data_IF_131878779063
#
_entry.id   IF_131878779063
#
_cell.length_a   1.000
_cell.length_b   1.000
_cell.length_c   1.000
_cell.angle_alpha   90.00
_cell.angle_beta   90.00
_cell.angle_gamma   90.00
#
_symmetry.space_group_name_H-M   'P 1'
#
loop_
_entity.id
_entity.type
_entity.pdbx_description
1 polymer ?
#
# COMPACT_ATOMS: atom_id res chain seq x y z
N UNK A 1 -20.47 53.75 -17.01
CA UNK A 1 -21.72 53.85 -17.08
C UNK A 1 -22.75 53.16 -18.19
N UNK A 2 -23.43 52.39 -18.04
CA UNK A 2 -24.16 52.18 -16.39
C UNK A 2 -24.05 50.61 -16.28
N UNK A 3 -24.55 50.36 -14.94
CA UNK A 3 -25.18 50.24 -13.66
C UNK A 3 -26.33 49.14 -14.31
N UNK A 4 -26.45 48.27 -13.25
CA UNK A 4 -27.04 48.06 -11.86
C UNK A 4 -28.33 47.48 -12.12
N UNK A 5 -29.16 46.60 -11.64
CA UNK A 5 -30.08 46.38 -10.50
C UNK A 5 -29.64 45.22 -9.73
N UNK A 6 -29.52 44.66 -8.69
CA UNK A 6 -30.32 44.06 -7.74
C UNK A 6 -32.16 44.37 -7.05
N UNK A 7 -32.61 43.59 -6.88
CA UNK A 7 -34.08 43.27 -6.12
C UNK A 7 -34.37 42.43 -5.59
N UNK A 8 -34.47 41.68 -4.70
CA UNK A 8 -35.55 40.76 -3.67
C UNK A 8 -35.86 42.11 -2.79
N UNK A 9 -37.23 41.76 -2.41
CA UNK A 9 -37.51 40.83 -1.43
C UNK A 9 -39.21 40.51 -1.10
N UNK A 10 -39.23 39.72 -0.80
CA UNK A 10 -40.31 39.29 0.47
C UNK A 10 -41.93 39.32 0.38
N UNK A 11 -42.24 38.29 0.68
CA UNK A 11 -43.79 37.49 1.35
C UNK A 11 -43.75 36.65 2.30
N UNK A 12 -43.44 36.58 3.40
CA UNK A 12 -44.34 37.32 4.40
C UNK A 12 -45.54 35.92 4.37
N UNK A 13 -45.58 35.00 5.56
CA UNK A 13 -46.96 34.05 5.94
C UNK A 13 -46.40 34.05 7.92
N UNK A 14 -47.48 34.80 8.79
CA UNK A 14 -47.11 34.48 9.94
C UNK A 14 -48.57 33.49 10.12
N UNK A 15 -47.61 32.55 11.55
CA UNK A 15 -49.15 32.50 12.52
C UNK A 15 -48.16 31.75 13.85
N UNK A 16 -47.47 32.17 14.68
CA UNK A 16 -48.36 32.53 16.12
C UNK A 16 -48.93 30.89 16.17
N UNK A 17 -49.05 30.26 17.67
CA UNK A 17 -48.98 31.06 19.15
C UNK A 17 -47.78 30.63 20.11
N UNK A 18 -47.95 31.14 21.25
CA UNK A 18 -47.62 30.32 22.54
C UNK A 18 -46.72 29.82 22.66
N UNK A 19 -45.64 29.85 23.86
CA UNK A 19 -45.64 30.25 25.06
C UNK A 19 -45.79 29.55 26.47
N UNK A 20 -44.70 28.92 27.11
CA UNK A 20 -45.00 29.16 28.46
C UNK A 20 -43.49 28.93 28.61
N UNK A 21 -43.00 29.12 29.81
CA UNK A 21 -42.08 29.69 30.50
C UNK A 21 -41.47 28.54 31.25
N UNK A 22 -40.12 28.31 31.64
CA UNK A 22 -39.62 27.34 32.48
C UNK A 22 -38.07 27.41 32.69
N UNK A 23 -37.81 27.75 33.04
CA UNK A 23 -36.22 27.95 33.51
C UNK A 23 -35.61 27.32 34.56
N UNK A 24 -34.86 26.29 34.48
CA UNK A 24 -33.27 25.69 35.39
C UNK A 24 -33.89 24.84 36.00
N UNK A 25 -32.47 23.63 37.14
CA UNK A 25 -31.13 23.30 36.50
C UNK A 25 -30.96 22.03 36.38
N UNK A 26 -29.23 21.76 36.62
CA UNK A 26 -28.64 20.87 36.13
C UNK A 26 -28.53 20.55 37.47
N UNK A 27 -28.58 18.92 38.36
CA UNK A 27 -28.26 18.83 39.54
C UNK A 27 -25.95 18.24 39.43
N UNK A 28 -25.74 18.77 40.39
CA UNK A 28 -24.62 18.31 41.04
C UNK A 28 -24.71 17.51 42.06
N UNK A 29 -23.81 16.38 42.17
CA UNK A 29 -23.60 15.29 42.70
C UNK A 29 -23.49 15.13 44.57
N UNK A 30 -24.45 14.63 44.96
CA UNK A 30 -24.54 14.18 46.60
C UNK A 30 -25.37 13.50 46.81
N UNK A 31 -25.54 12.73 47.98
CA UNK A 31 -27.04 12.49 48.76
C UNK A 31 -27.26 11.45 47.74
N UNK A 32 -27.25 10.19 48.11
CA UNK A 32 -28.23 8.65 48.00
C UNK A 32 -27.07 8.14 48.93
N UNK A 33 -27.02 8.65 50.17
CA UNK A 33 -26.48 7.39 50.88
C UNK A 33 -27.60 7.00 52.15
N UNK A 34 -27.98 5.71 53.11
CA UNK A 34 -28.40 5.81 53.60
C UNK A 34 -29.97 5.30 53.24
N UNK A 35 -30.35 3.76 52.43
CA UNK A 35 -31.47 2.72 52.69
C UNK A 35 -31.43 1.70 52.28
N UNK A 36 -30.30 0.85 52.99
CA UNK A 36 -31.27 -0.60 52.95
C UNK A 36 -29.72 -1.37 53.20
N UNK A 37 -29.51 -1.81 54.49
CA UNK A 37 -28.72 -2.99 55.42
C UNK A 37 -30.33 -4.13 55.10
N UNK A 38 -30.08 -5.40 54.92
CA UNK A 38 -29.48 -6.38 55.24
C UNK A 38 -29.46 -7.41 54.31
N UNK A 39 -28.55 -8.36 53.69
CA UNK A 39 -28.50 -9.90 53.10
C UNK A 39 -27.30 -9.91 52.30
N UNK A 40 -26.64 -11.33 52.56
CA UNK A 40 -25.19 -11.71 52.37
C UNK A 40 -24.67 -11.73 51.01
N UNK A 41 -23.39 -11.39 50.71
CA UNK A 41 -22.87 -11.19 49.26
C UNK A 41 -23.61 -11.99 48.40
N UNK A 42 -23.69 -10.66 47.53
CA UNK A 42 -23.97 -10.94 45.75
C UNK A 42 -24.61 -9.69 45.31
N UNK A 43 -23.39 -10.17 43.93
CA UNK A 43 -23.49 -8.90 42.99
C UNK A 43 -24.70 -7.76 42.79
N UNK A 44 -24.28 -6.26 42.91
CA UNK A 44 -25.50 -5.30 42.80
C UNK A 44 -24.86 -4.55 41.18
N UNK A 45 -25.50 -4.78 40.38
CA UNK A 45 -25.81 -4.19 39.06
C UNK A 45 -25.70 -2.72 38.97
N UNK A 46 -24.88 -1.88 38.29
CA UNK A 46 -25.09 -0.30 38.56
C UNK A 46 -26.33 -0.41 37.23
N UNK A 47 -26.86 1.03 37.24
CA UNK A 47 -27.56 1.28 36.25
C UNK A 47 -27.14 1.20 34.62
N UNK A 48 -28.32 0.63 34.05
CA UNK A 48 -28.24 0.66 32.50
C UNK A 48 -27.72 2.14 31.74
N UNK A 49 -26.61 2.54 30.95
CA UNK A 49 -26.50 3.52 30.38
C UNK A 49 -27.68 3.64 29.08
N UNK A 50 -28.08 2.57 29.16
CA UNK A 50 -29.45 2.92 27.59
C UNK A 50 -31.12 3.03 28.34
N UNK A 51 -31.36 3.59 27.57
CA UNK A 51 -33.32 3.87 28.17
C UNK A 51 -33.56 2.53 28.05
N UNK A 52 -34.41 2.16 29.11
CA UNK A 52 -35.58 1.06 28.67
C UNK A 52 -34.22 -0.41 29.02
N UNK A 53 -33.12 -0.08 29.34
CA UNK A 53 -32.33 -1.35 29.47
C UNK A 53 -32.18 -2.12 31.30
N UNK A 54 -31.78 -2.78 31.13
CA UNK A 54 -31.88 -4.01 32.20
C UNK A 54 -30.56 -4.66 32.15
N UNK A 55 -29.63 -4.65 33.19
CA UNK A 55 -28.45 -5.22 33.36
C UNK A 55 -28.75 -6.25 34.56
N UNK A 56 -27.95 -7.27 34.15
CA UNK A 56 -28.10 -8.78 34.65
C UNK A 56 -26.51 -9.14 34.58
N UNK A 57 -26.38 -9.66 36.05
CA UNK A 57 -24.74 -9.93 36.40
C UNK A 57 -25.14 -11.33 36.74
N UNK A 58 -24.46 -12.38 36.10
CA UNK A 58 -24.22 -13.80 36.27
C UNK A 58 -22.81 -14.19 36.55
N UNK A 59 -22.11 -14.13 37.71
CA UNK A 59 -20.68 -14.02 38.32
C UNK A 59 -19.74 -12.89 37.28
N UNK A 60 -18.99 -12.76 36.81
CA UNK A 60 -17.61 -12.02 36.36
C UNK A 60 -18.63 -11.82 34.99
N UNK A 61 -19.74 -11.70 35.07
CA UNK A 61 -20.75 -11.44 33.36
C UNK A 61 -21.89 -10.59 33.77
N UNK A 62 -20.96 -9.22 33.31
CA UNK A 62 -22.39 -8.20 33.14
C UNK A 62 -23.18 -8.38 31.65
N UNK A 63 -24.37 -8.79 31.54
CA UNK A 63 -25.18 -8.51 30.03
C UNK A 63 -26.15 -7.56 30.24
N UNK A 64 -26.24 -6.53 29.38
CA UNK A 64 -27.36 -5.50 29.18
C UNK A 64 -28.58 -5.73 28.14
N UNK A 65 -29.63 -5.75 28.84
CA UNK A 65 -30.82 -6.23 27.82
C UNK A 65 -31.62 -4.92 27.72
N UNK A 66 -31.46 -4.76 25.79
CA UNK A 66 -32.87 -3.73 25.39
C UNK A 66 -33.20 -4.47 24.37
N UNK A 67 -34.91 -3.83 24.51
CA UNK A 67 -36.10 -4.64 23.61
C UNK A 67 -35.44 -6.15 23.25
N UNK A 68 -35.05 -7.16 23.53
CA UNK A 68 -34.65 -8.08 23.42
C UNK A 68 -34.05 -8.42 22.44
N UNK A 69 -32.25 -7.70 22.53
CA UNK A 69 -31.57 -7.92 22.21
C UNK A 69 -30.18 -7.85 23.09
N UNK A 70 -29.38 -9.02 23.05
CA UNK A 70 -28.14 -9.72 24.10
C UNK A 70 -27.18 -8.96 23.85
N UNK A 71 -26.43 -7.65 24.56
CA UNK A 71 -25.10 -7.56 24.53
C UNK A 71 -24.27 -8.29 25.79
N UNK A 72 -23.15 -8.92 25.81
CA UNK A 72 -22.66 -9.68 26.29
C UNK A 72 -20.99 -8.50 26.47
N UNK A 73 -20.87 -8.23 27.49
CA UNK A 73 -19.64 -7.26 27.81
C UNK A 73 -18.77 -8.18 28.73
N UNK A 74 -17.61 -8.29 28.34
CA UNK A 74 -16.46 -9.45 29.32
C UNK A 74 -15.92 -7.94 29.91
N UNK A 75 -16.21 -7.54 31.30
CA UNK A 75 -14.69 -6.42 31.93
C UNK A 75 -14.25 -7.38 32.92
N UNK A 76 -13.13 -7.80 31.74
CA UNK A 76 -11.78 -8.23 33.21
C UNK A 76 -11.19 -7.40 33.85
N UNK A 77 -12.03 -6.84 35.19
CA UNK A 77 -11.52 -6.25 35.89
C UNK A 77 -10.71 -7.70 36.69
N UNK A 78 -9.60 -7.88 36.47
CA UNK A 78 -8.06 -8.16 37.82
C UNK A 78 -6.87 -8.43 36.93
N UNK A 79 -5.80 -7.76 37.15
CA UNK A 79 -4.88 -7.60 37.02
C UNK A 79 -4.09 -8.23 38.28
N UNK A 80 -3.00 -9.38 38.09
CA UNK A 80 -2.77 -9.95 39.19
C UNK A 80 -3.20 -11.25 39.70
N UNK A 81 -3.06 -12.64 39.14
CA UNK A 81 -2.84 -13.58 39.51
C UNK A 81 -2.20 -14.50 38.49
N UNK A 82 -1.64 -15.17 39.26
CA UNK A 82 -0.63 -16.03 38.13
C UNK A 82 -1.78 -16.93 38.31
N UNK A 83 -1.89 -17.31 37.20
CA UNK A 83 -2.25 -18.91 36.70
C UNK A 83 -1.70 -19.54 35.99
N UNK A 84 -1.11 -20.81 36.89
CA UNK A 84 -0.60 -21.91 35.46
C UNK A 84 -1.42 -22.10 34.93
N UNK A 85 -1.25 -21.86 33.95
CA UNK A 85 -1.87 -22.13 32.58
C UNK A 85 -1.31 -23.61 32.24
N UNK A 86 -1.74 -24.45 32.35
CA UNK A 86 -0.97 -25.78 31.81
C UNK A 86 -2.01 -25.91 30.52
N UNK A 87 -0.46 -26.14 29.61
CA UNK A 87 0.00 -26.61 27.93
C UNK A 87 -1.12 -27.75 28.29
N UNK A 88 -2.20 -27.38 27.32
CA UNK A 88 -2.94 -29.27 26.90
C UNK A 88 -3.89 -28.37 25.57
N UNK A 89 -3.62 -28.99 24.51
CA UNK A 89 -4.22 -28.95 22.77
C UNK A 89 -3.22 -28.35 21.67
N UNK A 90 -2.93 -29.06 21.03
CA UNK A 90 -2.05 -28.89 19.53
C UNK A 90 -2.63 -26.97 19.58
N UNK A 91 -1.92 -26.56 19.71
CA UNK A 91 -2.45 -24.62 19.42
C UNK A 91 -2.31 -24.70 18.16
N UNK A 92 -3.44 -24.03 17.26
CA UNK A 92 -3.29 -23.25 16.11
C UNK A 92 -2.15 -21.96 16.29
N UNK A 93 -1.17 -22.54 14.90
CA UNK A 93 -0.37 -21.67 14.54
C UNK A 93 -0.52 -20.63 14.12
N UNK A 94 0.95 -19.74 14.16
CA UNK A 94 0.56 -18.60 13.27
C UNK A 94 0.39 -18.46 12.01
N UNK A 95 0.86 -20.32 11.53
CA UNK A 95 0.53 -20.27 9.93
C UNK A 95 -0.54 -20.57 9.50
N UNK A 96 -1.23 -21.70 10.34
CA UNK A 96 -2.66 -21.86 10.67
C UNK A 96 -3.74 -20.62 9.69
N UNK A 97 -3.32 -20.18 11.20
CA UNK A 97 -4.23 -18.24 11.35
C UNK A 97 -4.33 -17.45 9.81
N UNK A 98 -3.28 -17.17 9.45
CA UNK A 98 -2.27 -16.63 8.24
C UNK A 98 -3.15 -17.06 6.98
N UNK A 99 -3.25 -18.37 6.79
CA UNK A 99 -3.38 -19.42 5.58
C UNK A 99 -5.33 -19.23 6.19
N UNK A 100 -5.57 -19.28 6.99
CA UNK A 100 -7.04 -18.60 6.91
C UNK A 100 -7.82 -17.37 6.82
N UNK A 101 -6.95 -16.66 7.19
CA UNK A 101 -7.12 -15.31 7.00
C UNK A 101 -7.22 -15.29 5.46
N UNK A 102 -5.65 -15.66 4.45
CA UNK A 102 -5.97 -15.40 3.03
C UNK A 102 -5.87 -14.76 2.51
N UNK A 103 -5.13 -13.37 3.35
CA UNK A 103 -4.33 -12.50 2.69
C UNK A 103 -3.88 -12.36 1.94
N UNK A 104 -3.58 -11.73 0.76
CA UNK A 104 -2.33 -11.18 -0.28
C UNK A 104 -0.69 -10.79 0.37
N UNK A 105 0.33 -11.54 -0.07
CA UNK A 105 1.27 -10.57 0.56
C UNK A 105 2.43 -9.78 -0.03
N UNK A 106 1.87 -8.07 0.84
CA UNK A 106 1.89 -7.16 0.14
C UNK A 106 3.80 -6.89 -0.08
N UNK A 107 4.38 -7.89 1.32
CA UNK A 107 5.86 -7.31 1.57
C UNK A 107 6.73 -7.88 0.53
N UNK A 108 5.98 -8.78 -0.19
CA UNK A 108 7.23 -9.24 -1.33
C UNK A 108 7.36 -8.21 -2.50
N UNK A 109 6.39 -7.13 -2.72
CA UNK A 109 6.63 -5.88 -3.55
C UNK A 109 7.34 -4.84 -2.99
N UNK A 110 7.38 -4.95 -1.48
CA UNK A 110 8.67 -3.81 -0.98
C UNK A 110 9.74 -4.73 -0.90
N UNK A 111 9.80 -5.52 -0.58
CA UNK A 111 11.19 -6.24 -1.03
C UNK A 111 12.07 -6.46 -2.22
N UNK A 112 11.02 -6.44 -3.60
CA UNK A 112 11.57 -6.40 -4.78
C UNK A 112 11.66 -5.02 -5.25
N UNK A 113 10.98 -3.93 -4.59
CA UNK A 113 11.69 -2.57 -4.56
C UNK A 113 12.48 -1.93 -4.03
N UNK A 114 12.84 -2.75 -2.69
CA UNK A 114 13.76 -2.27 -1.66
C UNK A 114 15.28 -2.87 -1.95
N UNK A 115 15.56 -4.30 -3.00
CA UNK A 115 16.50 -4.55 -3.78
C UNK A 115 16.81 -3.34 -5.27
N UNK A 116 16.35 -2.82 -5.50
CA UNK A 116 16.49 -1.92 -6.68
C UNK A 116 17.13 -0.59 -6.31
N UNK A 117 16.91 -0.15 -5.03
CA UNK A 117 17.10 0.82 -4.38
C UNK A 117 18.54 0.94 -4.36
N UNK A 118 19.09 2.54 -4.54
CA UNK A 118 20.62 3.05 -4.45
C UNK A 118 21.07 3.08 -3.06
N UNK A 119 22.05 2.52 -2.80
CA UNK A 119 22.42 3.18 -1.19
C UNK A 119 22.64 4.85 -1.07
N UNK A 120 21.84 5.25 -0.15
CA UNK A 120 22.13 6.84 0.27
C UNK A 120 21.04 7.45 -0.66
N UNK A 121 19.95 6.87 -1.35
CA UNK A 121 19.30 7.89 -2.16
C UNK A 121 17.45 7.78 -1.35
N UNK A 122 16.73 8.75 -1.15
CA UNK A 122 15.55 9.00 -1.10
C UNK A 122 15.57 9.19 0.61
N UNK A 123 17.08 9.49 1.15
CA UNK A 123 17.23 10.14 2.40
C UNK A 123 16.12 11.53 2.57
N UNK A 124 16.18 12.18 1.77
CA UNK A 124 15.01 13.51 1.85
C UNK A 124 13.69 13.44 1.97
N UNK A 125 13.63 12.23 1.82
CA UNK A 125 11.80 11.75 2.15
C UNK A 125 11.72 11.23 3.41
N UNK A 126 12.83 10.80 4.14
CA UNK A 126 12.41 10.51 5.69
C UNK A 126 12.60 11.64 6.19
N UNK A 127 13.67 12.50 5.64
CA UNK A 127 14.11 13.87 6.20
C UNK A 127 13.37 14.69 6.51
N UNK A 128 12.34 14.83 5.85
CA UNK A 128 11.31 15.92 5.64
C UNK A 128 10.68 15.86 6.58
N UNK A 129 9.95 16.76 6.85
CA UNK A 129 8.98 17.71 8.02
C UNK A 129 7.69 16.67 8.57
N UNK A 130 7.10 16.76 6.93
CA UNK A 130 5.86 15.95 7.05
C UNK A 130 6.22 14.29 7.68
N UNK A 131 6.87 13.67 6.95
CA UNK A 131 7.76 12.22 7.75
C UNK A 131 7.95 11.80 9.26
N UNK A 132 8.59 13.63 9.48
CA UNK A 132 9.11 13.54 10.97
C UNK A 132 7.52 13.66 11.67
N UNK A 133 6.65 14.46 11.40
CA UNK A 133 5.17 14.93 11.83
C UNK A 133 4.26 13.45 11.71
N UNK A 134 4.67 12.28 10.85
CA UNK A 134 4.26 10.87 10.87
C UNK A 134 4.24 10.43 11.86
N UNK A 135 5.62 10.37 12.15
CA UNK A 135 6.39 9.33 13.06
C UNK A 135 6.45 9.59 14.58
N UNK A 136 6.54 10.91 14.72
CA UNK A 136 6.03 12.16 16.28
C UNK A 136 4.74 11.95 16.87
N UNK A 137 3.56 11.98 15.83
CA UNK A 137 2.11 12.36 15.64
C UNK A 137 1.25 11.08 15.88
N UNK A 138 0.35 11.63 15.96
CA UNK A 138 -0.97 10.38 16.16
C UNK A 138 -2.23 10.64 15.10
N UNK A 139 -2.90 10.17 14.66
CA UNK A 139 -3.32 9.57 13.19
C UNK A 139 -3.27 10.52 12.74
N UNK A 140 -1.91 10.86 11.90
CA UNK A 140 -1.47 11.79 10.84
C UNK A 140 -1.20 10.72 9.86
N UNK A 141 -1.80 11.71 8.59
CA UNK A 141 -2.00 11.44 7.58
C UNK A 141 -0.76 12.19 6.63
N UNK A 142 0.13 11.20 6.35
CA UNK A 142 1.02 11.81 5.05
C UNK A 142 0.50 11.15 3.59
N UNK A 143 0.72 12.51 2.60
CA UNK A 143 0.24 11.63 1.50
C UNK A 143 1.11 12.07 0.19
N UNK A 144 2.03 11.00 0.03
CA UNK A 144 2.74 11.33 -0.95
C UNK A 144 2.74 11.09 -2.61
N UNK A 145 2.81 12.34 -3.50
CA UNK A 145 1.57 12.40 -4.75
C UNK A 145 3.39 12.55 -5.50
N UNK A 146 3.47 12.15 -6.79
CA UNK A 146 4.46 12.02 -7.82
C UNK A 146 3.90 11.15 -9.07
N UNK A 147 4.90 11.54 -10.55
CA UNK A 147 4.30 11.41 -11.41
C UNK A 147 4.79 9.67 -11.26
N UNK A 148 4.23 9.25 -12.67
CA UNK A 148 4.40 7.80 -13.34
C UNK A 148 6.32 7.91 -12.92
N UNK A 149 7.20 7.01 -12.74
CA UNK A 149 8.76 6.56 -12.75
C UNK A 149 9.32 7.55 -11.38
N UNK A 150 8.76 8.12 -10.72
CA UNK A 150 9.43 9.33 -10.06
C UNK A 150 10.15 8.53 -8.95
N UNK A 151 9.96 7.40 -8.55
CA UNK A 151 10.79 6.43 -7.67
C UNK A 151 9.40 6.41 -6.23
N UNK A 152 8.46 6.24 -6.29
CA UNK A 152 7.10 5.92 -5.40
C UNK A 152 7.18 5.10 -4.69
N UNK A 153 7.23 3.86 -5.40
CA UNK A 153 7.55 2.12 -4.30
C UNK A 153 8.51 2.35 -4.22
N UNK A 154 10.28 3.23 -4.54
CA UNK A 154 11.54 2.57 -4.09
C UNK A 154 11.19 3.43 -2.54
N UNK A 155 10.55 5.04 -2.75
CA UNK A 155 10.60 5.90 -1.40
C UNK A 155 9.65 5.05 -0.51
N UNK A 156 8.30 4.90 -0.77
CA UNK A 156 7.65 3.76 0.29
C UNK A 156 7.95 2.72 0.59
N UNK A 157 8.76 1.38 0.12
CA UNK A 157 9.58 0.70 0.05
C UNK A 157 10.45 1.16 1.36
N UNK A 158 11.44 1.90 0.81
CA UNK A 158 12.40 2.31 2.14
C UNK A 158 11.68 3.18 3.03
N UNK A 159 10.62 3.87 3.43
CA UNK A 159 9.97 4.10 4.56
C UNK A 159 9.42 3.08 5.59
N UNK A 160 8.71 1.90 4.40
CA UNK A 160 8.58 1.07 5.62
C UNK A 160 9.34 0.33 6.48
N UNK A 161 10.84 -0.18 5.64
CA UNK A 161 12.23 -0.42 5.90
C UNK A 161 12.68 0.91 6.78
N UNK A 162 12.48 1.57 6.59
CA UNK A 162 13.06 2.72 7.85
C UNK A 162 12.24 2.84 9.11
N UNK A 163 10.80 2.93 9.19
CA UNK A 163 10.40 2.63 10.59
C UNK A 163 10.24 1.15 11.11
N UNK A 164 10.66 0.28 10.14
CA UNK A 164 11.15 -1.01 11.07
C UNK A 164 11.67 -1.49 11.45
N UNK A 165 13.28 -0.89 11.09
CA UNK A 165 14.37 -0.91 11.68
C UNK A 165 14.14 -0.11 12.71
N UNK A 166 13.63 1.13 13.39
CA UNK A 166 13.46 2.28 13.52
C UNK A 166 12.83 1.52 15.17
N UNK A 167 11.85 1.25 14.84
CA UNK A 167 10.87 0.51 16.02
C UNK A 167 10.79 -1.30 16.21
N UNK A 168 12.48 -1.31 16.13
CA UNK A 168 12.78 -2.92 15.88
C UNK A 168 12.67 -3.23 17.36
N UNK A 169 12.01 -4.53 18.32
CA UNK A 169 11.83 -4.61 19.30
C UNK A 169 10.88 -3.67 20.20
N UNK A 170 10.69 -2.47 20.31
CA UNK A 170 9.39 -2.02 20.19
C UNK A 170 8.16 -2.84 19.97
N UNK A 171 7.30 -3.49 20.85
CA UNK A 171 6.25 -4.62 20.94
C UNK A 171 4.84 -3.75 21.09
N UNK A 172 5.17 -2.38 21.48
CA UNK A 172 4.23 -1.49 21.53
C UNK A 172 3.78 -1.01 20.02
N UNK A 173 5.13 -0.78 19.07
CA UNK A 173 4.56 -0.50 17.91
C UNK A 173 4.56 -0.93 16.84
N UNK A 174 3.50 -1.14 15.71
CA UNK A 174 3.18 -1.85 14.53
C UNK A 174 3.79 -1.20 13.58
N UNK A 175 4.55 -1.56 12.27
CA UNK A 175 4.71 -1.02 10.79
C UNK A 175 3.92 -2.08 9.78
N UNK A 176 3.14 -1.67 9.29
CA UNK A 176 1.95 -2.73 8.15
C UNK A 176 2.95 -1.90 6.61
N UNK A 177 2.48 -2.91 5.98
CA UNK A 177 2.71 -2.25 4.35
C UNK A 177 1.70 -2.65 3.50
N UNK A 178 1.28 -2.07 2.41
CA UNK A 178 0.13 -2.61 1.79
C UNK A 178 0.47 -1.94 0.08
N UNK A 179 0.93 -2.97 -0.61
CA UNK A 179 1.45 -2.43 -1.79
C UNK A 179 0.73 -2.70 -2.91
N UNK A 180 -0.14 -2.19 -3.55
CA UNK A 180 -1.33 -2.16 -4.14
C UNK A 180 -0.85 -2.15 -5.67
N UNK A 181 -1.57 -3.16 -6.88
CA UNK A 181 -0.97 -2.91 -8.46
C UNK A 181 -2.64 -3.55 -8.75
N UNK A 182 -2.38 -2.36 -10.06
CA UNK A 182 -3.61 -2.98 -10.88
C UNK A 182 -3.99 -4.46 -11.35
N UNK A 183 -3.23 -4.79 -11.66
CA UNK A 183 -2.93 -6.36 -12.36
C UNK A 183 -3.40 -6.66 -11.05
N UNK A 184 -3.01 -6.62 -9.85
CA UNK A 184 -3.38 -7.78 -8.30
C UNK A 184 -5.10 -6.96 -8.01
N UNK A 185 -6.09 -7.28 -8.43
CA UNK A 185 -7.29 -7.39 -8.07
C UNK A 185 -7.49 -7.60 -6.49
N UNK A 186 -7.81 -6.36 -5.90
CA UNK A 186 -8.22 -6.99 -4.46
C UNK A 186 -8.94 -6.39 -3.87
N UNK A 187 -9.81 -7.31 -2.95
CA UNK A 187 -11.47 -6.76 -2.30
C UNK A 187 -10.52 -5.88 -1.55
N UNK A 188 -11.54 -5.23 -0.37
CA UNK A 188 -11.46 -4.39 0.78
C UNK A 188 -11.03 -5.25 1.87
N UNK A 189 -11.83 -6.51 1.56
CA UNK A 189 -11.57 -7.55 2.89
C UNK A 189 -9.96 -7.90 2.87
N UNK A 190 -9.77 -8.16 1.69
CA UNK A 190 -8.42 -8.51 1.41
C UNK A 190 -7.03 -7.63 1.61
N UNK A 191 -6.60 -6.58 1.74
CA UNK A 191 -6.50 -5.75 2.62
C UNK A 191 -6.43 -6.04 3.97
N UNK A 192 -7.10 -5.87 4.77
CA UNK A 192 -7.63 -6.07 6.01
C UNK A 192 -7.06 -7.17 6.54
N UNK A 193 -7.26 -8.46 5.85
CA UNK A 193 -6.99 -9.68 5.97
C UNK A 193 -5.32 -9.81 6.16
N UNK A 194 -4.64 -8.57 4.61
CA UNK A 194 -3.69 -9.29 4.80
C UNK A 194 -2.71 -8.18 6.06
N UNK A 195 -3.37 -7.08 6.74
CA UNK A 195 -3.14 -6.46 7.95
C UNK A 195 -3.01 -7.32 8.92
N UNK A 196 -3.76 -7.91 9.21
CA UNK A 196 -3.94 -8.82 10.32
C UNK A 196 -3.15 -10.07 10.24
N UNK A 197 -2.77 -10.41 8.66
CA UNK A 197 -1.59 -11.32 8.90
C UNK A 197 -0.43 -11.14 9.02
N UNK A 198 0.01 -9.64 9.25
CA UNK A 198 1.11 -8.65 9.59
C UNK A 198 0.80 -8.55 10.66
N UNK A 199 0.31 -8.39 11.49
CA UNK A 199 0.05 -8.50 12.91
C UNK A 199 0.27 -9.47 13.50
N UNK A 200 -0.28 -10.43 12.84
CA UNK A 200 -0.24 -11.78 14.05
C UNK A 200 1.30 -12.35 14.24
N UNK A 201 1.60 -12.07 12.61
CA UNK A 201 3.07 -12.60 12.71
C UNK A 201 4.36 -11.75 13.31
N UNK A 202 3.99 -10.59 13.42
CA UNK A 202 4.86 -9.63 14.44
C UNK A 202 4.60 -9.66 15.57
N UNK A 203 3.26 -10.02 16.30
CA UNK A 203 2.89 -9.26 17.47
C UNK A 203 2.14 -10.21 18.25
N UNK A 204 2.71 -10.32 19.49
CA UNK A 204 1.65 -11.34 20.26
C UNK A 204 0.42 -11.15 20.57
N UNK A 205 -0.25 -9.89 21.30
CA UNK A 205 -1.35 -9.14 21.59
C UNK A 205 -2.55 -9.93 20.34
N UNK A 206 -1.76 -9.70 18.83
CA UNK A 206 -2.39 -9.55 18.07
C UNK A 206 -2.73 -11.46 17.84
N UNK A 207 -1.90 -12.72 17.97
CA UNK A 207 -2.06 -13.50 17.44
C UNK A 207 -2.93 -14.64 18.82
N UNK A 208 -2.84 -13.93 19.98
CA UNK A 208 -3.58 -14.57 21.32
C UNK A 208 -5.13 -13.50 21.01
N UNK A 209 -5.48 -12.61 20.28
CA UNK A 209 -6.84 -12.37 20.10
C UNK A 209 -6.89 -13.31 18.32
N UNK A 210 -6.61 -13.44 17.56
CA UNK A 210 -6.97 -13.90 16.25
C UNK A 210 -6.79 -15.79 16.83
N UNK A 211 -6.28 -15.91 17.60
CA UNK A 211 -6.64 -17.40 18.26
C UNK A 211 -8.14 -17.21 18.85
N UNK A 212 -8.05 -16.46 19.35
CA UNK A 212 -9.69 -16.52 20.00
C UNK A 212 -10.93 -16.44 18.97
N UNK A 213 -10.47 -15.64 18.09
CA UNK A 213 -11.48 -15.33 17.04
C UNK A 213 -11.51 -16.27 15.84
N UNK A 214 -10.59 -17.12 15.43
CA UNK A 214 -10.53 -18.82 14.75
C UNK A 214 -11.26 -19.59 15.24
N UNK A 215 -11.14 -19.57 16.54
CA UNK A 215 -11.86 -21.09 17.08
C UNK A 215 -13.22 -20.56 17.16
N UNK A 216 -13.88 -19.24 17.07
CA UNK A 216 -15.22 -19.22 16.90
C UNK A 216 -15.66 -19.38 15.58
N UNK A 217 -14.76 -18.67 14.58
CA UNK A 217 -15.38 -18.57 12.74
C UNK A 217 -14.68 -19.56 12.09
N UNK A 218 -13.51 -20.57 12.88
CA UNK A 218 -12.96 -21.68 11.46
C UNK A 218 -13.87 -22.01 11.00
N UNK A 219 -15.56 -22.55 10.98
CA UNK A 219 -16.44 -23.29 10.24
C UNK A 219 -17.43 -22.36 9.00
N UNK A 220 -17.28 -21.01 9.54
CA UNK A 220 -18.48 -20.07 8.96
C UNK A 220 -17.23 -19.58 7.95
N UNK A 221 -16.49 -19.50 8.21
CA UNK A 221 -15.53 -17.97 7.88
C UNK A 221 -15.50 -16.89 8.74
N UNK A 222 -14.36 -15.99 7.81
CA UNK A 222 -14.23 -14.42 8.64
C UNK A 222 -14.61 -13.40 7.87
N UNK A 223 -15.74 -12.48 7.88
CA UNK A 223 -16.53 -11.36 7.01
C UNK A 223 -15.78 -10.47 7.52
N UNK A 224 -15.85 -9.56 6.25
CA UNK A 224 -15.29 -7.54 6.56
C UNK A 224 -15.29 -7.32 7.51
N UNK A 225 -16.65 -6.94 8.32
CA UNK A 225 -16.94 -6.60 9.87
C UNK A 225 -15.99 -7.14 10.79
N UNK A 226 -15.83 -8.36 10.45
CA UNK A 226 -15.14 -9.07 11.81
C UNK A 226 -13.60 -8.76 11.82
N UNK A 227 -12.68 -8.40 10.32
CA UNK A 227 -11.79 -8.15 10.48
C UNK A 227 -11.52 -6.59 10.57
N UNK A 228 -12.34 -5.69 10.75
CA UNK A 228 -12.49 -4.70 11.11
C UNK A 228 -12.73 -4.40 12.63
N UNK A 229 -13.35 -5.07 13.31
CA UNK A 229 -13.73 -5.14 14.45
C UNK A 229 -12.03 -5.38 14.84
N UNK A 230 -11.25 -6.70 14.51
CA UNK A 230 -10.27 -7.07 15.06
C UNK A 230 -8.88 -6.34 14.80
N UNK A 231 -9.14 -5.66 13.79
CA UNK A 231 -8.16 -4.44 13.37
C UNK A 231 -8.32 -3.39 14.54
N UNK A 232 -9.40 -2.98 14.74
CA UNK A 232 -9.87 -2.05 15.69
C UNK A 232 -9.42 -2.23 17.15
N UNK A 233 -9.56 -3.41 17.74
CA UNK A 233 -9.07 -4.02 18.74
C UNK A 233 -7.37 -4.15 19.02
N UNK A 234 -6.67 -4.93 18.59
CA UNK A 234 -5.61 -4.44 18.12
C UNK A 234 -4.99 -3.58 18.72
N UNK A 235 -4.98 -2.85 17.44
CA UNK A 235 -4.95 -1.11 17.11
C UNK A 235 -4.96 -0.29 18.34
N UNK A 236 -6.10 -0.65 19.20
CA UNK A 236 -6.20 -0.45 20.42
C UNK A 236 -5.35 -0.90 21.51
N UNK A 237 -4.78 -2.00 20.99
CA UNK A 237 -4.17 -2.51 22.23
C UNK A 237 -2.46 -2.48 21.95
N UNK A 238 -2.14 -1.51 20.96
CA UNK A 238 -0.78 -1.11 20.52
C UNK A 238 -0.44 1.01 21.04
N UNK A 239 0.42 0.97 21.01
CA UNK A 239 0.66 2.25 21.69
C UNK A 239 0.79 3.24 20.14
N UNK A 240 1.62 2.58 18.91
CA UNK A 240 1.25 3.11 18.04
C UNK A 240 1.11 2.22 16.58
N UNK A 241 0.49 2.07 15.63
CA UNK A 241 0.44 1.84 14.67
C UNK A 241 0.66 2.64 13.34
N UNK A 242 1.43 2.07 12.19
CA UNK A 242 1.69 2.96 10.92
C UNK A 242 1.50 2.01 10.04
N UNK A 243 1.19 2.66 8.91
CA UNK A 243 0.52 2.09 7.89
C UNK A 243 0.57 2.34 6.52
N UNK A 244 1.91 2.00 5.56
CA UNK A 244 2.70 2.34 4.49
C UNK A 244 1.49 2.00 3.37
N UNK A 245 1.26 2.49 2.75
CA UNK A 245 0.18 2.56 1.63
C UNK A 245 1.16 2.51 -0.26
N UNK A 246 1.19 2.23 -0.28
CA UNK A 246 2.12 1.84 -2.32
C UNK A 246 0.99 2.03 -3.25
N UNK A 247 0.51 3.01 -4.32
CA UNK A 247 -0.17 2.85 -5.46
C UNK A 247 -1.83 2.95 -5.28
N UNK A 248 -1.93 3.66 -4.32
CA UNK A 248 -3.32 3.59 -3.79
C UNK A 248 -4.29 4.07 -4.96
N UNK A 249 -3.28 4.75 -6.14
CA UNK A 249 -4.19 4.92 -7.46
C UNK A 249 -4.23 3.83 -8.61
N UNK A 250 -3.86 2.91 -7.81
CA UNK A 250 -3.85 1.64 -8.46
C UNK A 250 -5.17 0.55 -8.20
N UNK A 251 -5.80 0.69 -7.36
CA UNK A 251 -7.35 -0.12 -6.98
C UNK A 251 -8.51 0.88 -7.39
N UNK A 252 -9.67 0.38 -7.37
CA UNK A 252 -11.23 0.90 -7.53
C UNK A 252 -11.08 1.86 -6.36
N UNK A 253 -12.25 2.53 -6.30
CA UNK A 253 -12.72 3.68 -5.65
C UNK A 253 -13.60 3.30 -4.65
N UNK A 254 -13.80 2.11 -4.64
CA UNK A 254 -14.27 1.07 -2.87
C UNK A 254 -13.44 0.75 -2.05
N UNK A 255 -12.25 0.05 -2.44
CA UNK A 255 -11.05 -0.15 -1.52
C UNK A 255 -10.49 0.93 -1.32
N UNK A 256 -10.33 1.95 -2.38
CA UNK A 256 -9.74 3.46 -1.79
C UNK A 256 -10.35 4.61 -1.02
N UNK A 257 -11.56 4.62 -1.04
CA UNK A 257 -12.24 5.12 0.04
C UNK A 257 -12.23 4.09 1.46
N UNK A 258 -12.93 3.22 1.00
CA UNK A 258 -12.45 2.06 2.32
C UNK A 258 -11.18 2.18 3.19
N UNK A 259 -9.84 2.39 2.50
CA UNK A 259 -8.79 2.80 3.18
C UNK A 259 -8.55 4.02 3.75
N UNK A 260 -8.93 5.21 2.96
CA UNK A 260 -8.94 6.01 3.74
C UNK A 260 -9.75 6.62 4.59
N UNK A 261 -10.85 5.91 4.80
CA UNK A 261 -11.92 6.11 5.91
C UNK A 261 -11.34 5.44 7.27
N UNK A 262 -11.56 4.08 6.75
CA UNK A 262 -10.65 3.16 8.00
C UNK A 262 -9.75 3.10 8.77
N UNK A 263 -8.55 3.26 8.34
CA UNK A 263 -7.55 3.21 8.55
C UNK A 263 -7.02 4.77 9.69
N UNK A 264 -7.56 5.55 9.48
CA UNK A 264 -7.64 6.70 10.16
C UNK A 264 -8.20 6.68 11.11
N UNK A 265 -9.57 6.25 11.42
CA UNK A 265 -10.53 5.60 12.31
C UNK A 265 -10.27 5.00 13.26
N UNK A 266 -9.31 3.89 12.97
CA UNK A 266 -8.58 3.14 13.75
C UNK A 266 -7.44 3.49 14.46
N UNK A 267 -7.03 4.72 14.67
CA UNK A 267 -5.98 5.45 15.06
C UNK A 267 -4.20 5.42 14.31
N UNK A 268 -4.71 4.85 13.07
CA UNK A 268 -3.58 4.60 12.25
C UNK A 268 -2.73 5.60 12.01
N UNK A 269 -1.25 5.88 11.93
CA UNK A 269 -0.23 6.82 11.55
C UNK A 269 -0.56 6.72 9.90
N UNK A 270 -0.94 7.02 8.81
CA UNK A 270 -0.24 6.70 7.43
C UNK A 270 -0.01 7.15 6.42
N UNK A 271 0.81 6.58 6.01
CA UNK A 271 1.70 7.22 4.93
C UNK A 271 1.33 6.57 3.32
N UNK A 272 0.80 7.29 2.27
CA UNK A 272 0.32 7.15 1.45
C UNK A 272 1.20 7.66 0.22
N UNK A 273 1.37 6.74 -1.11
CA UNK A 273 2.59 7.16 -1.90
C UNK A 273 1.78 6.75 -3.51
N UNK A 274 1.43 7.92 -4.23
CA UNK A 274 0.15 7.25 -4.94
C UNK A 274 0.64 8.43 -6.20
N UNK A 275 -0.64 8.20 -7.76
CA UNK A 275 -0.26 9.82 -8.45
C UNK A 275 -1.17 10.43 -7.66
N UNK A 276 -1.51 11.89 -8.26
CA UNK A 276 -2.55 12.50 -7.61
C UNK A 276 -4.14 12.31 -8.15
N UNK A 277 -4.39 12.25 -6.54
CA UNK A 277 -6.27 11.89 -6.78
C UNK A 277 -6.86 12.75 -6.25
N UNK A 278 -7.27 14.09 -6.76
CA UNK A 278 -7.42 15.32 -6.63
C UNK A 278 -8.76 15.45 -5.62
N UNK A 279 -9.92 14.09 -6.13
CA UNK A 279 -11.39 14.12 -5.54
C UNK A 279 -10.69 13.29 -4.87
N UNK A 280 -9.51 13.04 -3.87
CA UNK A 280 -9.82 12.02 -2.67
C UNK A 280 -9.30 13.10 -1.60
N UNK A 281 -8.89 14.22 -2.09
CA UNK A 281 -8.35 14.78 -0.69
C UNK A 281 -9.26 15.38 0.27
N UNK A 282 -10.69 15.48 0.12
CA UNK A 282 -11.55 15.58 0.87
C UNK A 282 -12.13 14.70 1.50
N UNK A 283 -11.48 13.22 1.49
CA UNK A 283 -11.38 12.38 2.67
C UNK A 283 -10.46 12.43 3.73
N UNK A 284 -9.43 13.19 3.25
CA UNK A 284 -8.41 13.40 4.48
C UNK A 284 -7.80 14.74 4.35
N UNK A 285 -9.01 16.05 4.76
CA UNK A 285 -8.32 17.21 4.29
C UNK A 285 -7.57 17.82 6.03
N UNK A 286 -7.07 16.70 6.87
CA UNK A 286 -5.99 17.58 7.42
C UNK A 286 -4.80 16.19 6.62
N UNK A 287 -4.40 15.73 5.70
CA UNK A 287 -3.29 14.99 5.68
C UNK A 287 -2.49 16.24 5.07
N UNK A 288 -1.01 15.75 5.12
CA UNK A 288 0.13 16.56 5.10
C UNK A 288 0.75 15.92 3.59
N UNK A 289 0.81 17.27 2.90
CA UNK A 289 1.08 16.88 1.54
C UNK A 289 2.67 16.93 0.96
N UNK A 290 3.20 15.76 0.49
CA UNK A 290 4.50 15.45 0.02
C UNK A 290 4.75 15.43 -1.48
N UNK A 291 5.28 16.06 -1.78
CA UNK A 291 5.72 15.82 -3.84
C UNK A 291 6.89 14.59 -3.65
N UNK A 292 6.59 13.69 -3.81
CA UNK A 292 7.14 12.18 -4.43
C UNK A 292 7.83 12.39 -5.44
N UNK A 293 9.38 13.41 -6.04
CA UNK A 293 9.76 13.73 -7.03
C UNK A 293 11.15 12.96 -6.83
N UNK A 294 11.71 12.80 -8.15
CA UNK A 294 13.28 12.62 -8.17
C UNK A 294 14.13 13.51 -7.67
N UNK A 295 14.90 13.58 -7.32
CA UNK A 295 16.03 14.91 -6.08
C UNK A 295 17.14 14.39 -7.16
N UNK A 296 17.40 16.03 -7.25
CA UNK A 296 18.79 15.76 -8.41
C UNK A 296 20.46 15.32 -7.45
N UNK A 297 19.71 15.18 -6.64
CA UNK A 297 21.19 14.99 -5.52
C UNK A 297 21.01 12.92 -5.61
N UNK A 298 19.76 12.70 -5.33
CA UNK A 298 19.49 11.12 -5.44
C UNK A 298 20.03 10.70 -6.85
N UNK A 299 20.04 11.42 -7.95
CA UNK A 299 20.16 11.13 -9.40
C UNK A 299 21.37 11.33 -9.77
N UNK A 300 22.71 12.07 -9.43
CA UNK A 300 24.15 12.36 -8.92
C UNK A 300 24.87 11.30 -8.43
N UNK A 301 24.26 10.73 -7.08
CA UNK A 301 24.38 9.43 -6.45
C UNK A 301 23.81 8.62 -7.49
N UNK A 302 22.96 8.12 -8.30
CA UNK A 302 22.56 6.66 -8.60
C UNK A 302 23.89 6.72 -10.07
N UNK A 303 23.91 8.08 -10.43
CA UNK A 303 24.81 7.68 -12.16
C UNK A 303 26.60 8.08 -11.50
N UNK A 304 26.94 8.33 -10.25
CA UNK A 304 28.19 7.83 -9.33
C UNK A 304 28.59 6.65 -9.75
N UNK A 305 27.50 5.85 -8.98
CA UNK A 305 27.78 4.03 -8.78
C UNK A 305 27.26 3.39 -9.72
N UNK A 306 27.09 3.91 -10.79
CA UNK A 306 26.69 3.09 -11.82
C UNK A 306 28.01 3.43 -12.89
N UNK A 307 29.07 4.80 -12.40
CA UNK A 307 30.22 4.63 -12.99
C UNK A 307 31.25 3.73 -12.43
N UNK A 308 30.82 4.00 -11.06
CA UNK A 308 31.90 3.19 -10.33
C UNK A 308 31.85 1.76 -10.33
N UNK A 309 30.50 0.88 -10.69
CA UNK A 309 30.27 -0.46 -11.36
C UNK A 309 30.60 -0.78 -12.73
N UNK A 310 31.09 0.15 -13.40
CA UNK A 310 30.96 -0.12 -14.49
C UNK A 310 32.99 0.52 -15.43
N UNK A 311 33.49 -0.92 -15.25
CA UNK A 311 34.65 -0.66 -15.61
C UNK A 311 34.89 -0.05 -17.76
N UNK A 312 33.73 -0.27 -17.97
CA UNK A 312 33.95 0.18 -19.22
C UNK A 312 33.35 1.87 -19.02
N UNK A 313 32.71 2.51 -18.16
CA UNK A 313 32.47 4.08 -17.95
C UNK A 313 33.67 4.25 -17.45
N UNK A 314 34.42 3.71 -16.63
CA UNK A 314 35.59 4.00 -15.55
C UNK A 314 36.77 4.56 -17.23
N UNK A 315 36.72 3.78 -18.21
CA UNK A 315 37.86 3.66 -18.82
C UNK A 315 37.26 4.55 -19.88
N UNK A 316 35.98 4.78 -20.26
CA UNK A 316 35.29 6.10 -21.17
C UNK A 316 35.85 7.20 -20.53
N UNK A 317 35.59 7.66 -19.32
CA UNK A 317 35.30 8.88 -18.64
C UNK A 317 36.58 8.71 -17.88
N UNK A 318 37.55 8.10 -17.83
CA UNK A 318 39.31 7.80 -17.14
C UNK A 318 39.38 9.19 -15.92
N UNK A 319 38.32 9.22 -15.13
CA UNK A 319 38.06 9.86 -13.87
C UNK A 319 38.33 11.28 -14.32
N UNK A 320 38.21 11.69 -15.58
CA UNK A 320 37.72 13.44 -15.83
C UNK A 320 36.20 13.94 -15.14
N UNK A 321 36.71 14.28 -14.26
CA UNK A 321 35.78 15.26 -13.46
C UNK A 321 34.53 16.49 -14.44
N UNK A 322 35.42 16.65 -15.37
CA UNK A 322 34.91 17.74 -16.02
C UNK A 322 33.35 16.76 -16.74
N UNK A 323 34.06 15.69 -16.98
CA UNK A 323 33.01 14.61 -18.25
C UNK A 323 31.99 13.81 -17.46
N UNK A 324 32.49 13.70 -16.00
CA UNK A 324 31.39 12.94 -15.35
C UNK A 324 30.71 14.33 -14.67
N UNK A 325 30.86 15.35 -14.30
CA UNK A 325 30.27 16.64 -14.23
C UNK A 325 29.20 16.59 -15.08
N UNK A 326 29.41 16.72 -16.72
CA UNK A 326 28.71 17.28 -17.95
C UNK A 326 27.64 16.18 -17.84
N UNK A 327 28.11 14.41 -17.53
CA UNK A 327 27.20 13.63 -17.86
C UNK A 327 26.16 13.50 -16.50
N UNK A 328 26.28 13.50 -15.16
CA UNK A 328 25.30 13.76 -14.47
C UNK A 328 24.40 15.42 -15.01
N UNK A 329 25.26 16.17 -14.96
CA UNK A 329 24.38 17.42 -15.67
C UNK A 329 22.83 17.10 -16.90
N UNK A 330 23.57 16.45 -17.57
CA UNK A 330 22.76 16.17 -18.92
C UNK A 330 21.80 14.79 -18.16
N UNK A 331 22.14 13.85 -17.70
CA UNK A 331 21.10 13.12 -17.00
C UNK A 331 20.15 13.68 -16.17
N UNK A 332 20.43 14.94 -15.02
CA UNK A 332 19.33 15.58 -14.12
C UNK A 332 18.18 16.08 -14.98
N UNK A 333 19.01 17.32 -16.66
CA UNK A 333 18.14 17.51 -17.10
C UNK A 333 17.39 16.85 -18.13
N UNK A 334 17.75 15.55 -18.30
CA UNK A 334 16.19 14.86 -19.12
C UNK A 334 15.27 13.92 -18.04
N UNK A 335 15.62 13.90 -16.47
CA UNK A 335 15.34 13.46 -15.64
C UNK A 335 13.38 14.16 -15.12
N UNK A 336 13.82 14.95 -15.32
CA UNK A 336 12.55 16.10 -14.98
C UNK A 336 11.63 15.63 -13.52
N UNK A 337 12.38 15.60 -12.49
CA UNK A 337 11.67 14.34 -11.40
C UNK A 337 11.24 12.99 -11.39
N UNK A 338 10.91 12.28 -12.75
CA UNK A 338 11.07 10.83 -13.27
C UNK A 338 12.46 10.53 -13.15
N UNK A 339 12.92 9.52 -12.35
CA UNK A 339 13.76 8.66 -11.95
C UNK A 339 14.37 7.56 -12.86
N UNK A 340 12.97 6.81 -13.09
CA UNK A 340 13.05 6.19 -14.44
C UNK A 340 13.82 6.33 -15.51
N UNK A 341 13.47 7.75 -15.92
CA UNK A 341 14.46 8.45 -17.45
C UNK A 341 16.09 8.50 -16.94
N UNK A 342 16.54 8.90 -15.97
CA UNK A 342 17.92 8.81 -15.48
C UNK A 342 17.84 7.06 -15.43
N UNK A 343 17.63 6.03 -14.75
CA UNK A 343 17.81 4.61 -15.30
C UNK A 343 17.96 4.33 -16.80
N UNK A 344 17.12 4.37 -17.51
CA UNK A 344 17.04 4.36 -18.91
C UNK A 344 18.33 4.86 -19.22
N UNK A 345 18.45 5.92 -19.50
CA UNK A 345 19.38 6.83 -19.61
C UNK A 345 21.06 6.32 -19.63
N UNK A 346 21.00 5.78 -18.36
CA UNK A 346 22.65 5.22 -18.20
C UNK A 346 22.22 3.94 -18.53
N UNK A 347 21.32 2.76 -18.69
CA UNK A 347 21.34 1.85 -19.17
C UNK A 347 21.45 1.91 -20.67
N UNK A 348 20.69 2.79 -21.89
CA UNK A 348 21.53 3.18 -22.72
C UNK A 348 22.63 3.31 -22.92
N UNK A 349 23.58 4.31 -22.36
CA UNK A 349 24.69 4.81 -22.25
C UNK A 349 26.00 3.32 -22.43
N UNK A 350 25.07 3.05 -20.91
CA UNK A 350 26.12 1.23 -20.75
C UNK A 350 25.87 0.23 -21.82
N UNK A 351 25.09 0.16 -22.62
CA UNK A 351 24.99 -0.78 -24.08
C UNK A 351 25.76 0.13 -25.24
N UNK A 352 25.64 1.24 -25.34
CA UNK A 352 25.81 1.85 -27.08
C UNK A 352 27.13 2.33 -26.58
N UNK A 353 27.80 2.84 -25.68
CA UNK A 353 28.40 4.13 -25.20
C UNK A 353 30.02 2.96 -25.68
N UNK A 354 30.71 3.73 -26.38
CA UNK A 354 32.52 2.71 -27.02
C UNK A 354 33.55 4.37 -26.79
N UNK A 355 32.99 5.39 -26.72
CA UNK A 355 33.84 6.51 -26.52
C UNK A 355 33.16 7.55 -26.01
N UNK A 356 33.99 8.52 -25.56
CA UNK A 356 32.85 9.88 -24.57
C UNK A 356 32.38 10.77 -26.11
N UNK A 357 32.05 10.88 -27.13
CA UNK A 357 31.57 11.07 -27.99
C UNK A 357 30.33 10.40 -28.38
N UNK A 358 30.45 8.96 -28.23
CA UNK A 358 28.68 7.83 -28.43
C UNK A 358 28.11 7.98 -27.06
N UNK A 359 28.88 8.21 -25.94
CA UNK A 359 28.38 8.55 -24.56
C UNK A 359 27.20 9.44 -24.68
N UNK A 360 27.72 11.20 -24.87
CA UNK A 360 27.04 11.85 -25.40
C UNK A 360 25.69 11.87 -26.23
N UNK A 361 26.73 11.66 -27.44
CA UNK A 361 25.61 11.28 -28.93
C UNK A 361 24.33 9.74 -28.12
N UNK A 362 24.69 9.10 -27.57
CA UNK A 362 23.53 8.22 -26.77
C UNK A 362 22.46 9.23 -26.39
N UNK A 363 22.91 10.33 -24.93
CA UNK A 363 22.10 11.10 -24.19
C UNK A 363 21.76 12.05 -24.65
N UNK A 364 21.96 12.56 -26.15
CA UNK A 364 21.25 13.09 -26.77
C UNK A 364 20.03 12.77 -27.85
N UNK A 365 20.10 11.48 -28.49
CA UNK A 365 19.24 10.90 -28.73
C UNK A 365 17.63 10.29 -27.76
N UNK A 366 18.17 10.39 -26.27
CA UNK A 366 16.78 9.86 -25.48
C UNK A 366 15.60 11.19 -25.19
N UNK A 367 14.59 10.77 -25.80
CA UNK A 367 13.61 11.72 -25.13
C UNK A 367 13.17 11.97 -24.27
N UNK A 368 13.07 13.17 -24.12
CA UNK A 368 12.94 13.77 -22.32
C UNK A 368 11.34 13.76 -21.98
N UNK A 369 11.08 12.56 -22.60
CA UNK A 369 9.36 12.16 -21.98
C UNK A 369 9.60 10.47 -22.04
N UNK A 370 8.74 9.95 -21.48
CA UNK A 370 8.91 8.54 -21.29
C UNK A 370 8.48 7.69 -22.12
N UNK A 371 7.25 8.64 -23.21
CA UNK A 371 6.77 7.93 -24.29
C UNK A 371 7.34 7.93 -25.34
N UNK A 372 8.27 8.51 -25.60
CA UNK A 372 9.66 8.82 -26.47
C UNK A 372 10.17 7.71 -26.03
N UNK A 373 10.64 7.37 -24.29
CA UNK A 373 11.96 6.25 -24.16
C UNK A 373 11.09 5.26 -24.75
N UNK A 374 10.07 5.21 -24.27
CA UNK A 374 9.14 3.54 -24.98
C UNK A 374 8.95 3.54 -26.66
N UNK A 375 9.11 4.91 -27.36
CA UNK A 375 9.28 4.54 -28.81
C UNK A 375 10.72 4.38 -29.30
N UNK A 376 11.42 4.52 -28.23
CA UNK A 376 12.87 4.12 -28.84
C UNK A 376 13.40 2.57 -28.44
N UNK A 377 12.74 2.22 -27.23
CA UNK A 377 13.34 1.22 -26.81
C UNK A 377 12.27 -0.02 -27.65
N UNK A 378 11.30 0.39 -28.33
CA UNK A 378 10.30 -0.41 -29.16
C UNK A 378 11.00 -0.84 -30.68
N UNK A 379 11.54 0.83 -30.93
CA UNK A 379 12.48 0.87 -32.56
C UNK A 379 13.62 -0.59 -32.38
N UNK A 380 14.14 -0.10 -31.08
CA UNK A 380 15.42 -1.35 -30.65
C UNK A 380 14.96 -2.23 -31.08
N UNK A 381 13.58 -2.52 -30.42
CA UNK A 381 13.02 -3.91 -30.09
C UNK A 381 12.94 -4.64 -31.89
N UNK A 382 12.42 -3.52 -32.82
CA UNK A 382 11.79 -4.15 -34.08
C UNK A 382 13.50 -4.25 -34.65
N UNK A 383 14.20 -3.68 -34.49
CA UNK A 383 15.82 -3.44 -35.08
C UNK A 383 16.56 -4.71 -34.82
N UNK A 384 16.20 -5.66 -33.68
CA UNK A 384 16.68 -6.89 -33.53
C UNK A 384 16.87 -7.71 -34.40
N UNK A 385 17.32 -9.12 -34.61
CA UNK A 385 16.45 -10.31 -35.68
C UNK A 385 15.25 -10.24 -35.95
N UNK A 386 14.46 -10.80 -37.12
CA UNK A 386 13.39 -10.86 -37.51
C UNK A 386 12.83 -11.86 -36.19
N UNK A 387 13.28 -12.76 -35.80
CA UNK A 387 13.26 -13.85 -34.98
C UNK A 387 12.83 -13.29 -33.86
N UNK A 388 14.06 -12.54 -32.95
CA UNK A 388 13.76 -11.79 -31.52
C UNK A 388 12.93 -10.91 -31.67
N UNK A 389 12.26 -9.97 -32.72
CA UNK A 389 11.55 -9.04 -32.60
C UNK A 389 10.06 -9.89 -32.78
N UNK A 390 9.87 -10.85 -33.55
CA UNK A 390 8.31 -11.69 -33.31
C UNK A 390 8.57 -12.29 -32.17
N UNK A 391 9.48 -12.81 -31.15
CA UNK A 391 9.08 -13.48 -29.97
C UNK A 391 8.60 -12.13 -28.85
N UNK A 392 9.66 -10.93 -29.14
CA UNK A 392 9.16 -9.92 -28.22
C UNK A 392 8.01 -9.11 -28.53
N UNK A 393 6.99 -9.21 -29.68
CA UNK A 393 5.92 -9.03 -29.76
C UNK A 393 4.79 -9.83 -29.43
N UNK A 394 5.35 -11.34 -29.56
CA UNK A 394 4.23 -12.42 -29.14
C UNK A 394 4.57 -12.01 -27.61
N UNK A 395 5.31 -12.14 -26.82
CA UNK A 395 5.65 -11.75 -25.58
C UNK A 395 4.25 -10.61 -25.34
N UNK A 396 4.64 -9.26 -25.68
CA UNK A 396 4.06 -8.22 -25.23
C UNK A 396 2.41 -8.57 -26.03
N UNK A 397 2.28 -9.03 -26.72
CA UNK A 397 0.60 -9.58 -26.98
C UNK A 397 -0.16 -10.31 -25.54
N UNK A 398 0.95 -11.30 -25.50
CA UNK A 398 0.52 -12.39 -24.44
C UNK A 398 0.01 -11.33 -22.99
N UNK A 399 1.06 -10.63 -22.75
CA UNK A 399 1.15 -9.58 -21.32
C UNK A 399 -0.15 -8.47 -21.66
N UNK A 400 -0.62 -7.86 -22.45
CA UNK A 400 -1.29 -7.56 -22.59
C UNK A 400 -2.58 -7.72 -23.04
N UNK A 401 -2.93 -8.80 -23.64
CA UNK A 401 -4.66 -9.43 -23.56
C UNK A 401 -4.84 -10.24 -22.60
N UNK A 402 -3.80 -10.43 -21.86
CA UNK A 402 -4.29 -11.96 -20.46
C UNK A 402 -5.48 -11.12 -19.63
N UNK A 403 -6.45 -12.01 -19.03
CA UNK A 403 -7.19 -11.40 -18.28
C UNK A 403 -6.79 -11.27 -16.82
N UNK A 404 -5.82 -12.05 -16.67
CA UNK A 404 -4.87 -12.04 -15.08
C UNK A 404 -3.49 -12.19 -15.60
N UNK A 405 -2.92 -11.84 -14.45
CA UNK A 405 -0.91 -11.79 -14.32
C UNK A 405 -0.77 -13.30 -14.95
N UNK A 406 -0.22 -13.40 -16.18
CA UNK A 406 0.54 -14.35 -16.43
C UNK A 406 1.84 -15.21 -15.34
N UNK A 407 1.98 -16.64 -15.57
CA UNK A 407 2.87 -17.31 -14.85
C UNK A 407 3.98 -17.26 -15.97
N UNK A 408 5.22 -17.15 -15.37
CA UNK A 408 6.16 -17.57 -15.84
C UNK A 408 6.19 -18.93 -16.96
N UNK A 409 5.48 -19.85 -16.34
CA UNK A 409 5.63 -21.52 -17.21
C UNK A 409 4.26 -21.40 -18.37
N UNK A 410 3.31 -20.73 -18.15
CA UNK A 410 2.63 -20.02 -19.07
C UNK A 410 2.55 -19.35 -20.05
N UNK A 411 3.62 -18.74 -19.83
CA UNK A 411 4.13 -17.66 -21.14
C UNK A 411 4.77 -18.50 -21.85
N UNK A 412 5.73 -19.50 -21.35
CA UNK A 412 6.60 -20.16 -22.03
C UNK A 412 5.88 -20.96 -22.97
N UNK A 413 5.01 -21.79 -22.23
CA UNK A 413 3.79 -22.87 -23.27
C UNK A 413 3.37 -22.19 -23.93
N UNK A 414 2.56 -20.82 -23.74
CA UNK A 414 1.95 -19.76 -24.96
C UNK A 414 3.03 -19.52 -26.23
N UNK A 415 4.21 -19.20 -25.95
CA UNK A 415 5.21 -18.65 -26.71
C UNK A 415 6.03 -20.50 -27.52
N UNK A 416 5.65 -21.43 -26.81
CA UNK A 416 6.13 -22.57 -27.65
C UNK A 416 5.03 -23.32 -28.25
N UNK A 417 3.74 -22.71 -28.25
CA UNK A 417 2.75 -23.11 -29.77
C UNK A 417 3.01 -22.23 -30.54
N UNK A 418 2.63 -23.27 -31.98
CA UNK A 418 3.24 -22.69 -33.06
C UNK A 418 1.71 -21.91 -33.63
N UNK A 419 1.23 -20.69 -33.99
CA UNK A 419 -0.17 -20.84 -34.45
C UNK A 419 -0.49 -21.15 -36.04
N UNK A 420 0.44 -21.33 -36.77
CA UNK A 420 0.49 -22.20 -38.06
C UNK A 420 -0.19 -23.71 -38.06
N UNK A 421 0.61 -24.58 -36.80
CA UNK A 421 0.04 -25.89 -37.04
C UNK A 421 -1.15 -26.25 -35.76
N UNK A 422 -1.09 -25.24 -35.04
CA UNK A 422 -1.52 -25.57 -33.50
C UNK A 422 -1.52 -26.37 -33.03
N UNK A 423 -0.15 -26.46 -32.77
CA UNK A 423 0.73 -27.64 -32.21
C UNK A 423 1.51 -26.80 -31.30
N UNK A 424 1.73 -28.24 -30.22
CA UNK A 424 2.47 -27.60 -28.56
C UNK A 424 4.12 -28.19 -29.42
N UNK A 425 5.55 -27.72 -29.07
CA UNK A 425 6.23 -28.06 -29.02
C UNK A 425 7.05 -28.08 -28.46
N UNK A 426 7.66 -28.87 -27.42
CA UNK A 426 8.54 -28.39 -25.89
C UNK A 426 9.66 -28.16 -26.26
N UNK A 427 10.25 -28.37 -27.95
CA UNK A 427 11.39 -27.74 -28.12
C UNK A 427 11.47 -25.95 -28.24
N UNK A 428 10.60 -25.68 -28.78
CA UNK A 428 10.53 -24.53 -28.40
C UNK A 428 10.35 -23.35 -27.43
N UNK A 429 10.45 -24.01 -26.17
CA UNK A 429 10.69 -23.69 -25.00
C UNK A 429 11.40 -22.81 -25.21
N UNK A 430 11.40 -21.18 -25.30
CA UNK A 430 12.76 -20.80 -24.74
C UNK A 430 13.05 -19.80 -23.61
N UNK A 431 14.07 -20.05 -22.96
CA UNK A 431 14.78 -20.07 -21.69
C UNK A 431 14.54 -18.28 -21.31
N UNK A 432 14.02 -17.87 -20.16
CA UNK A 432 13.72 -17.08 -19.81
C UNK A 432 14.41 -16.02 -19.46
N UNK A 433 16.21 -16.02 -19.17
CA UNK A 433 16.93 -14.64 -19.41
C UNK A 433 16.97 -14.60 -21.04
N UNK A 434 17.17 -15.29 -22.30
CA UNK A 434 17.15 -15.13 -23.43
C UNK A 434 15.73 -14.17 -23.70
N UNK A 435 14.18 -14.60 -23.28
CA UNK A 435 13.47 -14.14 -23.48
C UNK A 435 13.19 -12.53 -23.00
N UNK A 436 13.63 -12.50 -21.94
CA UNK A 436 13.81 -10.86 -21.34
C UNK A 436 14.89 -10.35 -21.77
N UNK A 437 15.56 -10.68 -21.69
CA UNK A 437 17.21 -9.81 -23.14
C UNK A 437 16.11 -9.38 -24.44
N UNK A 438 15.49 -9.89 -25.19
CA UNK A 438 14.40 -9.51 -26.78
C UNK A 438 13.88 -8.35 -26.42
N UNK A 439 13.23 -8.31 -24.86
CA UNK A 439 12.14 -7.78 -24.64
C UNK A 439 13.01 -5.97 -24.34
N UNK A 440 13.97 -5.73 -24.31
CA UNK A 440 14.67 -4.53 -24.20
C UNK A 440 14.60 -4.01 -22.94
N UNK A 441 14.27 -4.61 -21.47
CA UNK A 441 14.16 -4.23 -20.23
C UNK A 441 12.69 -3.87 -20.27
N UNK A 442 11.88 -3.99 -21.10
CA UNK A 442 10.40 -3.26 -20.70
C UNK A 442 9.43 -4.59 -20.21
N UNK A 443 10.01 -5.48 -19.31
CA UNK A 443 9.44 -6.96 -18.90
C UNK A 443 10.34 -7.24 -17.93
N UNK A 444 9.45 -8.05 -16.99
CA UNK A 444 10.13 -8.20 -15.83
C UNK A 444 9.62 -9.20 -15.13
N UNK A 445 10.40 -10.54 -14.70
CA UNK A 445 9.88 -11.59 -13.99
C UNK A 445 9.62 -11.16 -12.06
N UNK A 446 8.45 -11.34 -11.56
CA UNK A 446 8.75 -10.99 -10.49
C UNK A 446 9.27 -12.35 -9.11
N UNK A 447 9.23 -12.16 -7.99
CA UNK A 447 10.04 -13.15 -7.45
C UNK A 447 8.17 -13.21 -7.03
N UNK A 448 8.40 -14.88 -6.71
CA UNK A 448 6.99 -15.75 -6.34
C UNK A 448 5.87 -15.11 -5.35
N UNK A 449 5.03 -14.88 -5.83
CA UNK A 449 3.39 -14.53 -5.54
C UNK A 449 3.20 -14.99 -3.54
N UNK A 450 3.59 -16.43 -3.27
CA UNK A 450 3.20 -17.06 -2.06
C UNK A 450 4.71 -18.40 -2.12
N UNK A 451 4.72 -18.34 -0.76
CA UNK A 451 5.60 -19.23 -0.40
C UNK A 451 4.81 -20.88 -0.52
N UNK A 452 3.60 -20.52 -0.41
CA UNK A 452 2.75 -21.95 -0.45
C UNK A 452 2.22 -21.88 -2.10
N UNK A 453 2.32 -21.27 -2.81
CA UNK A 453 2.50 -21.29 -3.85
C UNK A 453 2.91 -20.32 -4.72
N UNK A 454 4.52 -21.22 -5.20
CA UNK A 454 5.21 -19.95 -5.76
C UNK A 454 4.85 -20.04 -7.12
N UNK A 455 4.58 -19.23 -7.76
CA UNK A 455 4.19 -18.89 -9.06
C UNK A 455 4.75 -17.80 -9.75
N UNK A 456 5.93 -17.79 -10.31
CA UNK A 456 6.88 -16.65 -10.96
C UNK A 456 5.98 -15.85 -11.92
N UNK A 457 5.34 -14.38 -11.94
CA UNK A 457 4.61 -13.83 -12.86
C UNK A 457 5.86 -12.92 -13.75
N UNK A 458 5.46 -12.64 -14.99
CA UNK A 458 5.95 -11.82 -15.99
C UNK A 458 4.67 -10.44 -16.20
N UNK A 459 5.70 -8.90 -15.77
CA UNK A 459 5.41 -8.04 -16.17
C UNK A 459 5.67 -7.52 -17.21
N UNK A 460 5.58 -6.41 -17.49
CA UNK A 460 5.81 -4.76 -18.32
C UNK A 460 6.14 -4.01 -16.47
N UNK A 461 7.64 -3.14 -17.32
CA UNK A 461 7.79 -2.33 -16.66
C UNK A 461 7.01 -1.06 -17.26
N UNK A 462 6.15 -0.70 -17.05
CA UNK A 462 5.18 0.31 -17.79
C UNK A 462 4.78 1.23 -16.52
N UNK A 463 4.58 2.72 -17.43
CA UNK A 463 3.77 3.61 -17.36
C UNK A 463 2.19 3.01 -17.82
N UNK A 464 1.26 3.23 -16.58
CA UNK A 464 0.08 2.62 -16.91
C UNK A 464 -0.84 3.75 -18.62
N UNK A 465 -0.74 3.00 -19.51
CA UNK A 465 -2.40 3.59 -20.18
C UNK A 465 -3.37 3.24 -19.30
N UNK A 466 -3.83 4.23 -18.97
CA UNK A 466 -5.87 4.36 -18.41
C UNK A 466 -6.17 4.55 -20.06
N UNK A 467 -6.99 3.74 -20.73
CA UNK A 467 -7.92 3.87 -21.46
C UNK A 467 -9.29 3.48 -20.74
N UNK A 468 -10.18 4.38 -20.64
CA UNK A 468 -11.70 4.30 -20.78
C UNK A 468 -12.05 3.38 -21.83
N UNK A 469 -12.57 2.05 -21.41
CA UNK A 469 -13.74 1.49 -22.24
C UNK A 469 -14.44 2.23 -22.32
N UNK A 470 -14.32 3.30 -23.07
CA UNK A 470 -15.85 4.22 -23.40
C UNK A 470 -16.33 3.38 -24.39
N UNK A 471 -17.75 2.30 -23.77
CA UNK A 471 -18.31 2.01 -25.25
C UNK A 471 -18.95 3.06 -26.23
N UNK A 472 -18.16 2.47 -27.44
CA UNK A 472 -18.72 2.83 -29.00
C UNK A 472 -18.99 1.32 -29.58
N UNK A 473 -20.38 1.24 -28.98
CA UNK A 473 -21.30 0.42 -30.13
C UNK A 473 -21.39 1.07 -30.86
N UNK A 474 -20.84 0.42 -32.15
CA UNK A 474 -21.98 0.31 -33.40
C UNK A 474 -21.46 -0.82 -34.33
#
# INVERSE_FOLDING_TARGET
MPQATALRPSLLLRSSMSSVSGALPFPQPTQLAEAAAELPYGERCGPSFFPGGKNIAVGDLTSTIVHGNYNVTILNHDAERRTDLSEDGPGVSVDEIVAWLDGPDFLRICQAALAQRMPGTGMWFIESEEFRQLVEGRSIIVWGTGMPGAGKTVLSSFSFKHLTDTFQGDKGVAVLGVFLRYNERCALRDVFAALLCQLVKGHQCAYVYMKAVYARTQATGIVEQDLVEALRDIFGALDRVFVVIDGLDEVDDEVRDGLLHVLPSLGANVLILSRPLELCWNHVPGALRLRAEARNEDIDLFVEAKIKLSSKLQAILNGDHVLIGRLKARVRASADGMFLVAQLQMELVLQTARSVNSLFKALEQLPSNVDGIYRQTLERINAQSGEDASIAHQVFTWLLHAKEPLSIDDLQYALAISVKDKTYDAGNIIPVPLMLSMCGALVTVDEPYSRYRPRRRVRFIRKHFSWQISYLGH
#
